data_IF_655027932356
#
_entry.id   IF_655027932356
#
_cell.length_a   1.000
_cell.length_b   1.000
_cell.length_c   1.000
_cell.angle_alpha   90.00
_cell.angle_beta   90.00
_cell.angle_gamma   90.00
#
_symmetry.space_group_name_H-M   'P 1'
#
loop_
_entity.id
_entity.type
_entity.pdbx_description
1 polymer ?
#
# COMPACT_ATOMS: atom_id res chain seq x y z
N UNK A 1 -25.36 -2.99 21.27
CA UNK A 1 -25.25 -4.52 20.58
C UNK A 1 -26.05 -4.70 18.96
N UNK A 2 -27.38 -4.26 19.19
CA UNK A 2 -28.40 -4.75 18.20
C UNK A 2 -27.67 -4.08 16.54
N UNK A 3 -27.80 -2.90 17.22
CA UNK A 3 -26.44 -2.02 15.88
C UNK A 3 -25.36 -2.33 15.09
N UNK A 4 -24.75 -2.77 15.96
CA UNK A 4 -23.49 -3.51 15.48
C UNK A 4 -23.65 -4.59 14.78
N UNK A 5 -25.09 -5.86 15.32
CA UNK A 5 -24.89 -6.44 14.43
C UNK A 5 -25.67 -6.50 12.98
N UNK A 6 -26.69 -5.70 12.85
CA UNK A 6 -27.26 -4.99 11.81
C UNK A 6 -26.19 -3.98 10.94
N UNK A 7 -25.72 -3.46 11.11
CA UNK A 7 -24.02 -2.78 10.61
C UNK A 7 -23.21 -4.54 10.04
N UNK A 8 -22.80 -5.39 10.82
CA UNK A 8 -22.08 -6.03 10.21
C UNK A 8 -23.01 -7.29 9.21
N UNK A 9 -24.01 -7.21 9.26
CA UNK A 9 -25.06 -7.85 8.38
C UNK A 9 -24.94 -7.47 7.41
N UNK A 10 -25.22 -5.78 7.17
CA UNK A 10 -25.51 -5.27 5.70
C UNK A 10 -24.13 -5.14 5.24
N UNK A 11 -22.88 -4.90 5.60
CA UNK A 11 -21.78 -4.88 5.43
C UNK A 11 -21.13 -5.98 4.64
N UNK A 12 -21.59 -7.51 5.25
CA UNK A 12 -21.65 -8.85 4.67
C UNK A 12 -22.39 -8.94 2.98
N UNK A 13 -23.76 -8.42 3.54
CA UNK A 13 -24.64 -8.87 2.58
C UNK A 13 -24.02 -7.99 0.89
N UNK A 14 -23.27 -6.71 1.75
CA UNK A 14 -22.66 -6.01 0.54
C UNK A 14 -21.25 -6.26 -0.27
N UNK A 15 -20.78 -6.94 0.63
CA UNK A 15 -18.71 -7.15 0.38
C UNK A 15 -19.70 -8.52 -0.36
N UNK A 16 -20.53 -9.36 -0.19
CA UNK A 16 -20.73 -10.40 -1.01
C UNK A 16 -21.30 -10.30 -2.38
N UNK A 17 -21.89 -9.11 -2.95
CA UNK A 17 -21.83 -8.42 -4.49
C UNK A 17 -20.89 -8.35 -4.89
N UNK A 18 -20.97 -9.10 -5.97
CA UNK A 18 -19.84 -8.77 -6.75
C UNK A 18 -20.37 -7.42 -7.97
N UNK A 19 -19.19 -6.69 -8.52
CA UNK A 19 -19.34 -5.71 -9.89
C UNK A 19 -18.36 -6.34 -10.88
N UNK A 20 -19.33 -6.89 -12.01
CA UNK A 20 -18.67 -7.35 -13.04
C UNK A 20 -17.84 -8.39 -13.03
N UNK A 21 -17.99 -9.19 -12.04
CA UNK A 21 -17.61 -10.85 -11.70
C UNK A 21 -16.40 -10.60 -10.69
N UNK A 22 -15.75 -9.71 -10.63
CA UNK A 22 -14.74 -9.49 -10.15
C UNK A 22 -13.85 -8.87 -9.08
N UNK A 23 -15.19 -7.40 -9.21
CA UNK A 23 -14.97 -6.57 -8.06
C UNK A 23 -15.64 -6.53 -6.84
N UNK A 24 -15.32 -6.97 -5.48
CA UNK A 24 -16.67 -6.68 -4.59
C UNK A 24 -17.47 -4.94 -4.64
N UNK A 25 -18.49 -4.99 -4.39
CA UNK A 25 -19.12 -4.01 -4.74
C UNK A 25 -19.36 -3.23 -3.27
N UNK A 26 -18.90 -3.48 -2.45
CA UNK A 26 -18.16 -2.81 -1.30
C UNK A 26 -17.06 -1.80 -1.58
N UNK A 27 -16.09 -2.45 -2.23
CA UNK A 27 -14.89 -1.57 -2.23
C UNK A 27 -14.97 -0.37 -3.26
N UNK A 28 -15.79 -1.22 -4.71
CA UNK A 28 -16.47 -0.01 -5.49
C UNK A 28 -17.27 1.18 -5.31
N UNK A 29 -17.65 0.58 -4.12
CA UNK A 29 -18.84 1.94 -3.43
C UNK A 29 -17.79 2.80 -2.80
N UNK A 30 -17.05 2.11 -1.55
CA UNK A 30 -15.84 3.17 -1.42
C UNK A 30 -15.33 3.85 -2.01
N UNK A 31 -14.75 3.37 -2.87
CA UNK A 31 -13.81 4.18 -4.04
C UNK A 31 -14.95 4.99 -5.15
N UNK A 32 -16.00 5.20 -5.15
CA UNK A 32 -16.77 6.37 -5.53
C UNK A 32 -16.75 6.75 -4.68
N UNK A 33 -17.41 6.87 -3.33
CA UNK A 33 -16.74 7.90 -2.20
C UNK A 33 -15.93 8.80 -2.35
N UNK A 34 -14.62 8.06 -2.16
CA UNK A 34 -13.53 8.62 -2.06
C UNK A 34 -13.29 9.67 -3.70
N UNK A 35 -13.61 9.27 -4.55
CA UNK A 35 -13.18 9.72 -6.20
C UNK A 35 -14.34 11.25 -5.95
N UNK A 36 -15.19 11.07 -5.72
CA UNK A 36 -16.17 12.10 -5.51
C UNK A 36 -15.35 13.08 -4.48
N UNK A 37 -15.19 12.74 -3.64
CA UNK A 37 -14.62 13.71 -2.29
C UNK A 37 -12.92 14.24 -2.91
N UNK A 38 -12.10 13.67 -3.56
CA UNK A 38 -11.30 13.95 -4.32
C UNK A 38 -11.74 14.92 -5.74
N UNK A 39 -12.58 14.95 -6.10
CA UNK A 39 -13.31 15.45 -7.50
C UNK A 39 -13.76 17.37 -7.01
N UNK A 40 -14.17 16.70 -5.68
CA UNK A 40 -14.83 18.09 -4.39
C UNK A 40 -13.35 18.99 -3.96
N UNK A 41 -12.25 18.40 -3.96
CA UNK A 41 -11.05 19.03 -3.19
C UNK A 41 -10.03 19.17 -4.45
N UNK A 42 -9.86 18.61 -5.35
CA UNK A 42 -9.59 19.53 -6.52
C UNK A 42 -10.30 20.45 -6.86
N UNK A 43 -11.56 20.46 -6.85
CA UNK A 43 -12.21 21.68 -7.59
C UNK A 43 -11.85 22.97 -6.78
N UNK A 44 -11.57 23.01 -5.59
CA UNK A 44 -11.47 23.73 -4.91
C UNK A 44 -10.12 24.02 -4.23
N UNK A 45 -8.96 23.36 -4.84
CA UNK A 45 -7.62 22.76 -3.82
C UNK A 45 -6.88 24.59 -3.86
N UNK A 46 -7.11 25.35 -5.03
CA UNK A 46 -6.65 26.45 -5.08
C UNK A 46 -6.69 26.82 -4.26
N UNK A 47 -8.22 27.58 -3.95
CA UNK A 47 -8.29 28.52 -2.99
C UNK A 47 -8.25 27.77 -1.55
N UNK A 48 -8.21 26.54 -1.12
CA UNK A 48 -7.79 26.11 0.25
C UNK A 48 -6.37 26.13 0.32
N UNK A 49 -5.56 26.04 -0.38
CA UNK A 49 -3.86 25.64 -0.73
C UNK A 49 -3.90 27.35 -0.10
N UNK A 50 -4.04 28.40 -0.79
CA UNK A 50 -3.96 29.80 -0.56
C UNK A 50 -4.20 30.01 0.96
N UNK A 51 -5.30 29.87 1.43
CA UNK A 51 -5.75 30.27 2.71
C UNK A 51 -5.45 29.17 3.73
N UNK A 52 -4.86 27.95 4.24
CA UNK A 52 -4.71 26.75 4.85
C UNK A 52 -3.51 25.90 3.56
N UNK A 53 -2.40 26.46 3.74
CA UNK A 53 -2.04 25.31 2.37
C UNK A 53 -1.24 24.17 3.51
N UNK A 54 -1.14 23.89 4.90
CA UNK A 54 -0.67 22.78 5.27
C UNK A 54 -1.55 22.17 5.67
N UNK A 55 -2.82 22.16 5.92
CA UNK A 55 -4.27 21.98 6.81
C UNK A 55 -5.32 21.28 4.78
N UNK A 56 -4.66 21.90 3.99
CA UNK A 56 -5.35 21.39 2.70
C UNK A 56 -3.95 20.13 2.57
N UNK A 57 -2.89 20.35 2.50
CA UNK A 57 -2.16 19.18 1.95
C UNK A 57 -2.33 17.48 3.08
N UNK A 58 -2.43 18.15 4.18
CA UNK A 58 -2.86 17.21 5.24
C UNK A 58 -4.30 16.21 4.45
N UNK A 59 -5.03 17.13 4.16
CA UNK A 59 -6.69 16.85 3.90
C UNK A 59 -6.55 15.78 2.89
N UNK A 60 -6.13 16.48 1.92
CA UNK A 60 -5.44 16.00 0.28
C UNK A 60 -4.35 14.53 0.28
N UNK A 61 -3.44 14.49 0.87
CA UNK A 61 -2.47 13.16 1.43
C UNK A 61 -3.43 12.18 2.27
N UNK A 62 -4.68 12.14 2.85
CA UNK A 62 -5.03 11.61 3.56
C UNK A 62 -6.22 11.05 2.86
N UNK A 63 -6.75 11.88 1.92
CA UNK A 63 -7.56 11.03 0.81
C UNK A 63 -7.24 10.47 0.12
N UNK A 64 -5.98 10.81 -0.64
CA UNK A 64 -5.37 9.97 -1.42
C UNK A 64 -4.66 8.49 -1.01
N UNK A 65 -4.34 8.95 0.35
CA UNK A 65 -3.67 7.57 0.80
C UNK A 65 -5.07 6.35 1.30
N UNK A 66 -6.26 6.91 0.88
CA UNK A 66 -7.26 6.20 1.94
C UNK A 66 -7.60 5.85 0.11
N UNK A 67 -7.22 6.13 -1.49
CA UNK A 67 -7.56 5.37 -2.36
C UNK A 67 -6.77 4.77 -2.24
N UNK A 68 -5.39 4.61 -1.94
CA UNK A 68 -4.10 3.90 -1.87
C UNK A 68 -4.30 2.70 -1.46
N UNK A 69 -5.11 2.62 -0.07
CA UNK A 69 -5.17 1.48 0.03
C UNK A 69 -6.44 0.69 -0.27
N UNK A 70 -7.52 1.12 -0.69
CA UNK A 70 -9.01 0.93 -1.25
C UNK A 70 -8.38 0.07 -2.59
N UNK A 71 -7.06 0.61 -3.12
CA UNK A 71 -7.30 -0.05 -4.58
C UNK A 71 -5.78 -1.17 -4.24
N UNK A 72 -5.29 -1.31 -3.08
CA UNK A 72 -4.72 -2.86 -2.77
C UNK A 72 -4.98 -3.54 -2.16
N UNK A 73 -6.69 -2.95 -1.32
CA UNK A 73 -7.75 -3.70 -0.96
C UNK A 73 -8.72 -4.89 -2.04
N UNK A 74 -8.66 -3.80 -3.01
CA UNK A 74 -9.40 -4.29 -3.91
C UNK A 74 -8.79 -5.02 -4.92
N UNK A 75 -6.93 -5.17 -5.25
CA UNK A 75 -6.01 -5.77 -5.73
C UNK A 75 -6.37 -7.37 -5.20
N UNK A 76 -6.18 -7.30 -3.89
CA UNK A 76 -6.39 -8.83 -2.90
C UNK A 76 -7.38 -9.17 -3.24
N UNK A 77 -8.66 -8.68 -3.14
CA UNK A 77 -9.79 -9.60 -3.10
C UNK A 77 -10.14 -9.65 -4.61
N UNK A 78 -9.60 -9.02 -5.92
CA UNK A 78 -9.62 -9.69 -6.91
C UNK A 78 -8.55 -11.08 -7.06
N UNK A 79 -7.34 -10.73 -6.38
CA UNK A 79 -6.51 -11.94 -6.76
C UNK A 79 -6.89 -13.42 -6.22
N UNK A 80 -7.26 -13.11 -4.87
CA UNK A 80 -7.60 -14.05 -3.88
C UNK A 80 -9.17 -15.01 -4.68
N UNK A 81 -9.77 -14.27 -5.55
CA UNK A 81 -10.82 -14.75 -5.96
C UNK A 81 -10.79 -15.29 -7.44
N UNK A 82 -9.60 -14.85 -8.27
CA UNK A 82 -9.43 -15.66 -9.54
C UNK A 82 -7.99 -16.78 -9.15
N UNK A 83 -7.69 -17.09 -8.15
CA UNK A 83 -7.18 -18.37 -7.51
C UNK A 83 -7.82 -19.31 -6.93
N UNK A 84 -9.32 -18.69 -6.64
CA UNK A 84 -10.59 -20.15 -6.28
C UNK A 84 -11.20 -19.93 -7.52
N UNK A 85 -11.52 -19.44 -8.82
CA UNK A 85 -11.71 -19.71 -9.87
C UNK A 85 -11.31 -20.63 -11.26
N UNK A 86 -9.74 -21.07 -10.77
CA UNK A 86 -9.05 -21.79 -11.81
C UNK A 86 -9.83 -23.16 -11.87
N UNK A 87 -9.09 -23.76 -12.97
CA UNK A 87 -9.93 -25.41 -13.52
C UNK A 87 -9.61 -26.78 -12.88
N UNK A 88 -9.29 -26.38 -12.31
CA UNK A 88 -8.31 -27.35 -10.62
C UNK A 88 -8.99 -27.28 -9.67
N UNK A 89 -9.70 -27.80 -8.60
CA UNK A 89 -10.21 -28.05 -7.56
C UNK A 89 -9.11 -29.17 -7.08
N UNK A 90 -7.82 -28.09 -6.34
CA UNK A 90 -7.02 -29.19 -5.70
C UNK A 90 -7.89 -29.23 -4.37
N UNK A 91 -7.73 -30.35 -3.96
CA UNK A 91 -8.02 -31.07 -2.23
C UNK A 91 -6.70 -31.07 -1.44
N UNK A 92 -7.15 -29.74 -0.57
CA UNK A 92 -5.97 -28.98 0.10
C UNK A 92 -4.92 -29.40 0.68
N UNK A 93 -4.58 -30.91 -0.16
CA UNK A 93 -3.89 -31.79 0.68
C UNK A 93 -2.59 -32.12 -0.31
N UNK A 94 -3.41 -32.30 -2.01
CA UNK A 94 -2.42 -32.26 -2.59
C UNK A 94 -1.70 -30.77 -3.65
N UNK A 95 -1.71 -29.74 -2.64
CA UNK A 95 -1.23 -28.56 -3.95
C UNK A 95 -0.59 -27.94 -2.54
N UNK A 96 1.18 -28.00 -2.70
CA UNK A 96 1.85 -27.04 -1.95
C UNK A 96 1.70 -26.00 -1.71
N UNK A 97 1.42 -25.14 -3.21
CA UNK A 97 1.75 -23.98 -3.13
C UNK A 97 0.33 -23.10 -2.59
N UNK A 98 -0.96 -23.99 -2.43
CA UNK A 98 -2.11 -23.94 -1.50
C UNK A 98 -1.46 -23.80 0.05
N UNK A 99 -1.19 -24.74 0.40
CA UNK A 99 -0.53 -24.58 1.89
C UNK A 99 0.85 -24.02 2.30
N UNK A 100 1.33 -23.84 1.41
CA UNK A 100 2.09 -22.16 1.53
C UNK A 100 1.65 -20.98 1.42
N UNK A 101 0.70 -20.67 0.99
CA UNK A 101 0.00 -19.73 0.91
C UNK A 101 -0.91 -19.56 1.84
N UNK A 102 -1.39 -20.35 2.24
CA UNK A 102 -1.88 -20.69 3.61
C UNK A 102 -0.58 -20.15 5.27
N UNK A 103 0.44 -20.88 4.83
CA UNK A 103 1.39 -20.39 5.74
C UNK A 103 2.06 -19.43 5.12
N UNK A 104 2.30 -18.35 4.60
CA UNK A 104 2.29 -17.39 3.96
C UNK A 104 1.35 -16.30 4.56
N UNK A 105 0.29 -16.47 4.25
CA UNK A 105 -0.96 -15.00 5.04
C UNK A 105 -1.29 -15.31 6.66
N UNK A 106 -0.30 -16.51 7.48
CA UNK A 106 0.30 -16.73 8.54
C UNK A 106 1.27 -16.14 9.02
N UNK A 107 2.13 -16.36 7.89
CA UNK A 107 3.40 -15.03 7.95
C UNK A 107 2.92 -13.82 7.59
N UNK A 108 2.33 -13.05 6.82
CA UNK A 108 1.90 -11.62 6.49
C UNK A 108 1.33 -11.33 7.92
N UNK A 109 1.69 -10.67 9.36
CA UNK A 109 1.35 -10.66 10.12
C UNK A 109 0.25 -9.33 10.10
N UNK A 110 -0.19 -8.16 9.07
CA UNK A 110 -0.89 -7.71 8.62
C UNK A 110 -2.07 -7.99 8.26
N UNK A 111 -2.86 -9.35 8.89
CA UNK A 111 -4.29 -9.58 8.95
C UNK A 111 -4.77 -10.67 10.34
N UNK A 112 -3.30 -10.49 11.35
CA UNK A 112 -3.78 -11.12 12.33
C UNK A 112 -4.84 -11.20 13.36
N UNK A 113 -5.86 -10.46 13.37
CA UNK A 113 -6.57 -10.13 13.81
C UNK A 113 -8.31 -10.24 13.76
N UNK A 114 -8.27 -11.22 13.04
CA UNK A 114 -9.94 -11.69 13.01
C UNK A 114 -10.41 -12.80 13.67
N UNK A 115 -11.09 -12.91 14.72
CA UNK A 115 -11.21 -13.47 15.55
C UNK A 115 -12.86 -14.22 14.95
N UNK A 116 -12.97 -14.82 13.38
CA UNK A 116 -13.63 -15.37 12.63
C UNK A 116 -13.25 -16.21 11.51
N UNK A 117 -13.62 -17.58 12.07
CA UNK A 117 -13.12 -18.11 11.39
C UNK A 117 -13.53 -17.89 9.23
N UNK A 118 -12.03 -17.77 8.70
CA UNK A 118 -11.96 -18.01 7.27
C UNK A 118 -12.86 -18.80 6.69
N UNK A 119 -14.23 -18.29 6.29
CA UNK A 119 -15.88 -18.58 5.65
C UNK A 119 -14.85 -18.67 4.46
N UNK A 120 -15.54 -20.64 3.51
CA UNK A 120 -14.19 -20.80 2.57
C UNK A 120 -15.24 -20.25 1.53
N UNK A 121 -16.14 -19.40 1.09
CA UNK A 121 -17.20 -19.14 0.39
C UNK A 121 -17.11 -17.68 0.18
N UNK A 122 -16.68 -16.65 1.16
CA UNK A 122 -17.06 -15.46 1.28
C UNK A 122 -15.63 -14.66 1.21
N UNK A 123 -15.57 -13.61 0.03
CA UNK A 123 -14.18 -12.17 0.21
C UNK A 123 -14.13 -12.18 1.49
N UNK A 124 -12.23 -11.55 1.31
CA UNK A 124 -12.08 -11.10 2.58
C UNK A 124 -12.71 -9.61 2.66
N UNK A 125 -12.97 -9.74 3.89
CA UNK A 125 -13.60 -8.33 4.08
C UNK A 125 -13.08 -7.07 4.43
N UNK A 126 -13.63 -5.90 3.95
CA UNK A 126 -12.80 -4.78 3.39
C UNK A 126 -12.48 -3.87 4.48
N UNK A 127 -11.19 -3.93 5.37
CA UNK A 127 -10.73 -3.38 6.41
C UNK A 127 -10.59 -2.09 6.58
N UNK A 128 -11.67 -1.41 7.15
CA UNK A 128 -11.87 -0.29 7.81
C UNK A 128 -10.71 0.10 8.86
N UNK A 129 -10.17 -0.09 9.29
CA UNK A 129 -8.97 -0.15 10.10
C UNK A 129 -7.57 -0.11 9.58
N UNK A 130 -7.92 -0.77 8.55
CA UNK A 130 -6.41 0.02 7.33
C UNK A 130 -6.43 0.56 6.99
N UNK A 131 -7.84 0.74 5.84
CA UNK A 131 -7.80 2.49 5.46
C UNK A 131 -7.92 3.73 6.24
N UNK A 132 -8.47 3.51 7.43
CA UNK A 132 -8.22 4.80 8.10
C UNK A 132 -6.60 5.19 8.85
N UNK A 133 -6.06 3.83 9.19
CA UNK A 133 -4.29 4.41 9.51
C UNK A 133 -3.76 5.01 8.10
N UNK A 134 -3.85 4.22 7.07
CA UNK A 134 -3.37 4.48 5.90
C UNK A 134 -3.69 6.58 5.27
N UNK A 135 -4.64 6.33 5.62
CA UNK A 135 -5.61 8.11 5.92
C UNK A 135 -4.78 8.77 6.63
N UNK A 136 -4.60 8.82 8.35
CA UNK A 136 -3.89 9.20 9.08
C UNK A 136 -2.16 9.16 8.93
N UNK A 137 -1.94 7.89 8.37
CA UNK A 137 -0.33 8.09 7.83
C UNK A 137 -0.26 8.88 7.16
N UNK A 138 -0.91 9.27 6.17
CA UNK A 138 -0.99 10.45 5.10
C UNK A 138 -1.12 12.10 5.67
N UNK A 139 -2.32 12.19 6.81
CA UNK A 139 -2.24 13.18 7.19
C UNK A 139 -1.34 13.77 7.92
N UNK A 140 -0.53 13.05 8.29
CA UNK A 140 0.38 13.22 9.46
C UNK A 140 1.84 13.47 9.10
N UNK A 141 2.03 12.76 7.70
CA UNK A 141 3.24 12.97 6.84
C UNK A 141 3.92 14.19 5.91
N UNK A 142 2.14 14.48 5.60
CA UNK A 142 2.28 15.61 4.82
C UNK A 142 2.69 16.99 5.07
N UNK A 143 2.56 17.17 6.32
CA UNK A 143 3.37 18.39 6.81
C UNK A 143 4.99 17.94 6.51
N UNK A 144 5.00 16.95 6.79
CA UNK A 144 6.78 16.86 7.16
C UNK A 144 7.29 16.91 5.64
N UNK A 145 6.50 16.20 4.63
CA UNK A 145 6.81 16.30 3.45
C UNK A 145 6.72 17.56 2.65
N UNK A 146 5.85 18.53 2.97
CA UNK A 146 5.60 19.97 2.46
C UNK A 146 6.73 20.61 2.84
N UNK A 147 7.03 20.58 3.87
CA UNK A 147 8.15 21.30 4.99
C UNK A 147 9.49 20.87 4.10
N UNK A 148 9.85 19.78 3.65
CA UNK A 148 11.10 19.16 2.74
C UNK A 148 11.22 19.52 1.43
N UNK A 149 9.89 19.31 0.98
CA UNK A 149 9.96 19.50 -0.55
C UNK A 149 10.10 21.32 -0.47
N UNK A 150 9.48 22.71 0.65
CA UNK A 150 10.37 23.60 0.69
C UNK A 150 11.75 24.13 0.72
N UNK A 151 12.31 22.97 1.71
CA UNK A 151 13.79 23.44 2.37
C UNK A 151 14.61 22.64 1.04
N UNK A 152 13.83 22.29 0.25
CA UNK A 152 14.92 21.70 -1.12
C UNK A 152 14.58 22.32 -2.43
N UNK A 153 13.63 23.47 -2.05
CA UNK A 153 13.10 24.34 -3.17
C UNK A 153 14.16 25.71 -2.93
N UNK A 154 13.97 25.58 -1.40
CA UNK A 154 15.19 26.84 -0.55
C UNK A 154 16.62 26.69 -1.08
N UNK A 155 16.58 25.34 -1.15
CA UNK A 155 18.50 25.10 -0.97
C UNK A 155 19.04 25.17 -2.46
N UNK A 156 18.07 24.67 -3.28
CA UNK A 156 18.56 24.38 -5.02
C UNK A 156 17.62 24.78 -5.61
N UNK A 157 17.53 26.60 -5.61
CA UNK A 157 16.67 26.93 -6.26
C UNK A 157 16.80 26.98 -7.59
N UNK A 158 15.44 26.46 -8.34
CA UNK A 158 15.48 26.44 -10.22
C UNK A 158 15.74 27.51 -10.56
N UNK A 159 16.76 28.25 -11.30
CA UNK A 159 17.10 28.88 -12.55
C UNK A 159 16.49 28.66 -13.85
N UNK A 160 16.38 29.51 -14.17
CA UNK A 160 15.62 29.68 -15.86
C UNK A 160 16.96 29.26 -17.08
N UNK A 161 17.94 29.52 -16.42
CA UNK A 161 19.58 29.50 -16.62
C UNK A 161 19.96 28.06 -16.75
N UNK A 162 19.73 27.43 -15.51
CA UNK A 162 20.07 26.25 -14.87
C UNK A 162 19.04 25.35 -14.14
N UNK A 163 18.13 25.09 -15.19
CA UNK A 163 17.51 24.22 -14.37
C UNK A 163 17.36 22.55 -14.08
N UNK A 164 18.25 21.53 -15.10
CA UNK A 164 18.52 20.97 -14.78
C UNK A 164 19.47 20.52 -13.33
N UNK A 165 20.70 21.44 -13.01
CA UNK A 165 21.70 20.89 -12.06
C UNK A 165 20.89 20.70 -10.56
N UNK A 166 20.10 21.86 -10.22
CA UNK A 166 19.58 21.90 -9.03
C UNK A 166 18.46 21.22 -8.57
N UNK A 167 17.51 20.43 -9.90
CA UNK A 167 16.51 20.26 -10.19
C UNK A 167 16.77 18.19 -9.50
N UNK A 168 18.60 17.83 -10.28
CA UNK A 168 18.83 16.90 -9.96
C UNK A 168 19.66 16.67 -8.36
N UNK A 169 20.27 17.74 -8.18
CA UNK A 169 20.96 17.58 -6.53
C UNK A 169 19.06 17.25 -5.62
N UNK A 170 17.80 18.41 -5.93
CA UNK A 170 17.04 18.02 -5.19
C UNK A 170 16.43 16.13 -5.59
N UNK A 171 16.91 15.70 -6.48
CA UNK A 171 16.13 14.62 -6.71
C UNK A 171 17.05 13.64 -5.46
N UNK A 172 19.20 13.64 -5.74
CA UNK A 172 19.41 12.85 -5.09
C UNK A 172 18.99 13.15 -3.48
N UNK A 173 19.57 14.34 -3.53
CA UNK A 173 19.17 14.60 -1.70
C UNK A 173 17.62 13.83 -1.22
N UNK A 174 16.64 13.97 -1.86
CA UNK A 174 15.16 13.30 -1.77
C UNK A 174 15.66 11.67 -2.10
N UNK A 175 16.07 11.07 -2.37
CA UNK A 175 16.39 9.62 -2.51
C UNK A 175 17.53 9.36 -1.61
N UNK A 176 18.23 10.17 -0.95
CA UNK A 176 19.75 9.36 -0.42
C UNK A 176 18.98 10.01 1.23
N UNK A 177 18.21 11.44 1.86
CA UNK A 177 17.79 11.20 2.40
C UNK A 177 16.40 10.53 2.91
N UNK A 178 15.82 11.39 2.12
CA UNK A 178 13.89 11.32 2.71
C UNK A 178 13.66 10.19 1.88
N UNK A 179 13.98 8.99 1.26
CA UNK A 179 13.30 7.96 0.60
C UNK A 179 13.52 6.75 1.58
N UNK A 180 14.92 6.65 2.09
CA UNK A 180 15.22 5.72 3.20
C UNK A 180 14.62 6.07 4.27
N UNK A 181 14.12 7.30 5.13
CA UNK A 181 13.59 7.79 6.32
C UNK A 181 12.11 7.55 6.27
N UNK A 182 11.50 7.76 4.42
CA UNK A 182 10.38 7.76 4.48
C UNK A 182 9.92 6.49 4.53
N UNK A 183 10.59 5.10 4.01
CA UNK A 183 10.23 3.70 3.99
C UNK A 183 10.47 3.10 5.66
N UNK A 184 11.48 3.92 5.96
CA UNK A 184 11.56 3.09 7.48
C UNK A 184 10.13 3.45 8.23
N UNK A 185 10.49 4.80 8.10
CA UNK A 185 9.30 5.34 9.03
C UNK A 185 7.57 4.95 8.43
N UNK A 186 7.21 4.70 7.32
CA UNK A 186 6.44 3.93 6.64
C UNK A 186 5.84 2.63 7.41
N UNK A 187 7.03 1.62 7.25
CA UNK A 187 6.96 0.25 7.65
C UNK A 187 7.03 0.46 9.81
N UNK A 188 7.51 1.55 10.14
CA UNK A 188 7.73 1.66 11.68
C UNK A 188 6.36 1.75 12.56
N UNK A 189 5.69 2.98 11.50
CA UNK A 189 4.34 3.42 12.16
C UNK A 189 3.45 2.20 11.83
N UNK A 190 3.31 2.24 10.00
CA UNK A 190 2.33 1.01 9.78
C UNK A 190 2.03 -0.31 10.83
N UNK A 191 3.14 -0.76 11.52
CA UNK A 191 3.77 -2.37 12.24
C UNK A 191 3.21 -1.85 13.38
N UNK A 192 3.40 -0.65 14.06
CA UNK A 192 2.43 -0.17 15.56
C UNK A 192 1.43 0.13 15.35
N UNK A 193 0.72 1.00 14.44
CA UNK A 193 -0.20 0.99 14.22
C UNK A 193 -1.80 -0.07 14.06
N UNK A 194 -0.91 -1.41 13.48
CA UNK A 194 -1.46 -2.64 13.82
C UNK A 194 -1.49 -3.46 14.78
N UNK A 195 -0.93 -2.88 16.43
CA UNK A 195 -0.64 -3.72 17.53
C UNK A 195 0.89 -4.13 17.61
N UNK A 196 1.61 -4.10 16.70
CA UNK A 196 3.04 -4.67 16.12
C UNK A 196 3.61 -4.22 17.33
N UNK A 197 4.29 -5.58 18.15
CA UNK A 197 5.62 -4.50 18.91
C UNK A 197 7.42 -4.19 18.14
N UNK A 198 7.77 -3.51 19.09
CA UNK A 198 9.20 -3.97 18.71
C UNK A 198 9.95 -5.37 17.61
N UNK A 199 9.80 -6.19 18.02
CA UNK A 199 10.03 -7.18 17.47
C UNK A 199 9.77 -7.54 16.02
N UNK A 200 8.08 -7.22 16.15
CA UNK A 200 7.17 -6.97 14.60
C UNK A 200 8.32 -6.34 13.38
N UNK A 201 8.32 -4.69 14.11
CA UNK A 201 9.04 -3.57 13.65
C UNK A 201 10.20 -4.08 12.94
N UNK A 202 11.19 -4.72 13.74
CA UNK A 202 12.22 -4.88 13.75
C UNK A 202 12.63 -5.97 12.51
N UNK A 203 11.75 -7.45 12.72
CA UNK A 203 12.09 -8.25 11.59
C UNK A 203 10.89 -7.88 9.96
N UNK A 204 9.98 -7.02 10.28
CA UNK A 204 9.45 -6.21 8.70
C UNK A 204 10.38 -5.46 8.44
N UNK A 205 11.46 -4.50 8.85
CA UNK A 205 12.34 -3.83 8.40
C UNK A 205 13.63 -4.63 7.98
N UNK A 206 13.91 -5.31 9.07
CA UNK A 206 14.59 -6.87 8.25
C UNK A 206 14.27 -7.20 6.92
N UNK A 207 13.45 -7.41 6.74
CA UNK A 207 12.82 -8.32 5.38
C UNK A 207 12.49 -7.79 4.73
N UNK A 208 11.64 -6.04 4.47
CA UNK A 208 11.45 -5.48 3.39
C UNK A 208 11.95 -4.49 3.13
N UNK A 209 13.03 -3.76 4.07
CA UNK A 209 13.20 -2.52 4.10
C UNK A 209 14.29 -2.57 2.74
N UNK A 210 15.03 -3.20 2.56
CA UNK A 210 16.26 -3.29 1.24
C UNK A 210 15.94 -3.33 -0.35
N UNK A 211 14.54 -4.58 0.12
CA UNK A 211 14.14 -4.88 -1.43
C UNK A 211 13.16 -3.73 -1.39
N UNK A 212 11.96 -3.54 -0.50
CA UNK A 212 11.73 -1.90 -1.18
C UNK A 212 12.10 -0.98 -1.29
N UNK A 213 13.47 -0.51 -0.89
CA UNK A 213 14.75 0.71 -0.99
C UNK A 213 14.89 0.50 -2.69
N UNK A 214 15.37 -0.99 -2.94
CA UNK A 214 16.05 -1.01 -4.23
C UNK A 214 14.67 -1.21 -5.36
N UNK A 215 13.45 -1.41 -5.36
CA UNK A 215 12.23 -1.04 -6.19
C UNK A 215 12.40 0.44 -5.82
N UNK A 216 12.13 1.03 -5.06
CA UNK A 216 11.94 2.47 -4.73
C UNK A 216 12.40 3.41 -5.72
N UNK A 217 14.59 3.07 -5.95
CA UNK A 217 15.54 4.02 -6.59
C UNK A 217 15.32 3.20 -7.66
N UNK A 218 14.52 2.21 -8.13
CA UNK A 218 14.69 1.93 -9.88
C UNK A 218 13.33 2.61 -10.20
N UNK A 219 12.43 3.47 -10.17
CA UNK A 219 11.08 4.21 -10.14
C UNK A 219 11.10 5.31 -9.96
N UNK A 220 11.73 5.84 -8.26
CA UNK A 220 11.24 7.40 -7.69
C UNK A 220 12.30 8.27 -8.41
N UNK A 221 13.39 8.02 -8.85
CA UNK A 221 14.27 8.75 -8.89
C UNK A 221 13.17 10.10 -10.84
N UNK A 222 13.13 9.17 -11.32
CA UNK A 222 12.36 9.28 -12.68
C UNK A 222 11.25 10.17 -12.47
N UNK A 223 10.56 9.78 -11.34
CA UNK A 223 9.31 10.55 -10.89
C UNK A 223 9.71 11.53 -10.27
N UNK A 224 10.66 11.78 -9.50
CA UNK A 224 11.12 13.24 -8.74
C UNK A 224 11.66 14.02 -10.08
N UNK A 225 12.53 13.65 -10.85
CA UNK A 225 13.08 14.73 -11.81
C UNK A 225 11.75 14.89 -12.45
N UNK A 226 10.80 14.66 -13.08
CA UNK A 226 9.45 15.15 -13.56
C UNK A 226 8.80 15.84 -12.64
N UNK A 227 8.68 15.45 -11.15
CA UNK A 227 8.04 16.18 -10.44
C UNK A 227 8.63 17.33 -10.25
N UNK A 228 10.24 17.41 -9.81
CA UNK A 228 10.98 19.04 -9.19
C UNK A 228 10.96 19.64 -10.59
N UNK A 229 10.90 19.23 -11.90
CA UNK A 229 10.78 19.95 -13.23
C UNK A 229 9.69 20.81 -13.48
N UNK A 230 8.55 19.71 -13.47
CA UNK A 230 7.60 20.50 -14.11
C UNK A 230 6.27 20.69 -13.11
N UNK A 231 6.13 19.78 -12.04
CA UNK A 231 5.00 20.68 -11.08
C UNK A 231 5.41 21.96 -10.16
N UNK A 232 4.73 22.87 -10.15
CA UNK A 232 4.71 24.01 -9.00
C UNK A 232 4.37 23.44 -7.87
N UNK A 233 5.39 23.92 -6.90
CA UNK A 233 5.22 23.47 -5.31
C UNK A 233 4.02 22.80 -4.60
N UNK A 234 2.84 23.46 -4.84
CA UNK A 234 1.27 23.25 -4.14
C UNK A 234 1.09 22.05 -4.77
N UNK A 235 1.89 21.36 -6.02
CA UNK A 235 1.15 20.58 -6.46
C UNK A 235 2.10 19.20 -6.54
N UNK A 236 3.25 19.71 -5.79
CA UNK A 236 4.34 18.43 -5.93
C UNK A 236 3.95 17.08 -4.99
N UNK A 237 3.16 17.41 -3.99
CA UNK A 237 2.96 16.29 -2.70
C UNK A 237 1.94 15.91 -3.41
N UNK A 238 0.75 16.25 -4.19
CA UNK A 238 -0.49 15.47 -4.75
C UNK A 238 0.07 14.55 -5.71
N UNK A 239 0.51 15.30 -6.71
CA UNK A 239 1.56 14.16 -7.99
C UNK A 239 2.26 13.18 -7.12
N UNK A 240 3.33 13.28 -5.80
CA UNK A 240 3.89 12.28 -5.72
C UNK A 240 3.03 11.19 -5.10
N UNK A 241 2.16 11.69 -4.41
CA UNK A 241 1.03 10.94 -3.53
C UNK A 241 0.00 10.18 -4.69
N UNK A 242 -0.50 11.03 -5.86
CA UNK A 242 -0.76 9.60 -6.69
C UNK A 242 -0.21 9.12 -7.23
N UNK A 243 1.10 8.96 -7.94
CA UNK A 243 2.07 7.99 -8.20
C UNK A 243 2.42 7.01 -7.31
N UNK A 244 2.11 7.49 -5.62
CA UNK A 244 2.16 6.55 -4.89
C UNK A 244 1.08 4.96 -4.61
N UNK A 245 -0.13 5.51 -5.28
CA UNK A 245 -1.27 4.81 -5.46
C UNK A 245 -1.14 3.64 -6.18
N UNK A 246 -0.53 3.87 -7.01
CA UNK A 246 -0.03 2.79 -8.37
C UNK A 246 1.15 2.08 -8.03
N UNK A 247 2.42 2.90 -6.93
CA UNK A 247 3.35 2.23 -6.66
C UNK A 247 2.65 1.09 -5.38
N UNK A 248 1.82 1.73 -4.84
CA UNK A 248 1.17 0.48 -3.33
C UNK A 248 0.47 -0.65 -4.20
N UNK A 249 -0.38 -0.26 -5.42
CA UNK A 249 -0.67 -1.12 -6.11
C UNK A 249 0.47 -2.65 -6.73
N UNK A 250 1.45 -1.97 -7.04
CA UNK A 250 2.50 -2.32 -7.62
C UNK A 250 3.07 -3.73 -6.52
N UNK A 251 3.08 -2.84 -5.43
CA UNK A 251 3.84 -3.55 -4.41
C UNK A 251 3.21 -4.53 -3.79
N UNK A 252 1.36 -4.23 -3.58
CA UNK A 252 0.47 -5.44 -3.47
C UNK A 252 0.84 -6.77 -5.05
N UNK A 253 0.90 -6.17 -5.91
CA UNK A 253 0.94 -7.19 -7.16
C UNK A 253 2.31 -7.90 -7.09
N UNK A 254 3.32 -7.70 -6.57
CA UNK A 254 5.08 -7.99 -7.14
C UNK A 254 5.27 -8.74 -5.43
N UNK A 255 5.05 -8.44 -4.74
CA UNK A 255 5.10 -9.15 -3.31
C UNK A 255 4.27 -10.67 -3.33
N UNK A 256 3.02 -10.85 -4.10
CA UNK A 256 2.72 -11.79 -4.32
C UNK A 256 3.21 -13.20 -5.36
N UNK A 257 4.13 -12.16 -6.20
CA UNK A 257 4.93 -12.58 -7.42
C UNK A 257 5.80 -13.99 -7.50
N UNK A 258 6.50 -13.27 -5.64
CA UNK A 258 7.66 -13.86 -5.55
C UNK A 258 7.69 -14.50 -4.32
N UNK A 259 6.36 -14.64 -4.11
CA UNK A 259 5.91 -15.97 -3.38
C UNK A 259 5.63 -17.28 -4.35
N UNK A 260 5.55 -17.17 -5.22
CA UNK A 260 5.26 -18.50 -6.33
C UNK A 260 6.56 -18.88 -7.18
N UNK A 261 7.75 -18.41 -6.54
CA UNK A 261 8.82 -19.38 -7.11
C UNK A 261 9.02 -20.20 -5.65
N UNK A 262 8.89 -21.71 -6.56
CA UNK A 262 9.03 -22.92 -5.69
C UNK A 262 10.68 -22.91 -5.42
N UNK A 263 11.16 -22.95 -4.27
CA UNK A 263 12.44 -23.09 -3.94
C UNK A 263 12.85 -24.51 -4.80
N UNK A 264 13.88 -25.04 -5.15
CA UNK A 264 14.08 -25.93 -5.72
C UNK A 264 14.61 -26.85 -4.54
N UNK A 265 13.94 -27.99 -4.88
CA UNK A 265 13.98 -29.47 -3.64
C UNK A 265 15.10 -29.60 -3.46
N UNK A 266 15.70 -29.82 -2.36
CA UNK A 266 16.77 -30.44 -2.06
C UNK A 266 15.91 -31.93 -1.64
N UNK A 267 16.07 -32.82 -2.65
CA UNK A 267 15.93 -34.24 -2.22
C UNK A 267 16.79 -34.36 -1.16
N UNK A 268 15.35 -35.29 -0.27
CA UNK A 268 15.87 -36.03 0.87
C UNK A 268 16.32 -37.90 0.34
N UNK A 269 17.99 -37.58 0.29
CA UNK A 269 18.29 -39.18 -0.17
C UNK A 269 17.54 -39.80 1.11
N UNK A 270 17.14 -40.93 0.89
CA UNK A 270 16.86 -42.32 1.66
C UNK A 270 17.31 -42.97 0.73
N UNK A 271 17.90 -44.17 0.71
CA UNK A 271 17.84 -44.91 1.47
C UNK A 271 18.79 -45.95 2.47
N UNK A 272 18.71 -46.27 3.07
CA UNK A 272 19.52 -47.34 3.56
C UNK A 272 18.28 -48.60 4.80
N UNK A 273 17.38 -49.42 4.66
CA UNK A 273 17.11 -49.91 5.57
C UNK A 273 18.31 -51.42 5.46
N UNK A 274 18.69 -51.71 6.80
CA UNK A 274 19.30 -52.41 6.45
C UNK A 274 18.52 -53.38 7.76
N UNK A 275 18.00 -54.62 7.16
CA UNK A 275 17.75 -55.46 7.48
C UNK A 275 19.45 -56.33 7.87
N UNK A 276 19.44 -56.04 9.52
CA UNK A 276 19.90 -57.50 10.21
C UNK A 276 19.78 -57.42 11.50
#
# INVERSE_FOLDING_TARGET
MTWELSRRRIIRTVNSKYIFDRVPLLHFLIFLVEMAFVARLTSRFNAYYEERPILTMMVTNAVLGGIADTVAQTITAVKQRAARKGPFHPNPKDDPIAIEIQELDRKNPLSDRDLIPDSRILPPPFDFERLTRFMAYGFCMAPVQFKWFKFLEKTFPITKTAAFGPAMKRVAMDQLVFAPFGIAAFFTVMTIAEGGGRRAVQNKLRDMYVPTLKANFAIWPAVQVINFRLMPVQFQLPFVSTIGIAWTAYLSLSNAAEEAQPTPHAYPDSPNLRLS
#
